data_IF_373078217197
#
_entry.id   IF_373078217197
#
_cell.length_a   1.000
_cell.length_b   1.000
_cell.length_c   1.000
_cell.angle_alpha   90.00
_cell.angle_beta   90.00
_cell.angle_gamma   90.00
#
_symmetry.space_group_name_H-M   'P 1'
#
loop_
_entity.id
_entity.type
_entity.pdbx_description
1 polymer ?
#
# COMPACT_ATOMS: atom_id res chain seq x y z
N UNK A 1 -10.39 7.80 8.76
CA UNK A 1 -11.00 6.67 7.94
C UNK A 1 -9.92 5.53 6.71
N UNK A 2 -10.29 4.43 6.51
CA UNK A 2 -9.34 4.03 5.82
C UNK A 2 -9.65 2.67 5.02
N UNK A 3 -9.15 1.91 4.33
CA UNK A 3 -9.15 0.83 3.93
C UNK A 3 -8.52 0.08 3.78
N UNK A 4 -8.91 -1.40 4.18
CA UNK A 4 -8.23 -2.52 4.47
C UNK A 4 -8.35 -3.34 3.10
N UNK A 5 -7.80 -4.57 3.22
CA UNK A 5 -7.68 -5.77 2.18
C UNK A 5 -6.91 -7.15 2.74
N UNK A 6 -7.13 -8.36 2.57
CA UNK A 6 -6.38 -9.25 3.06
C UNK A 6 -5.83 -9.78 2.34
N UNK A 7 -4.22 -9.94 2.41
CA UNK A 7 -3.47 -10.19 1.77
C UNK A 7 -2.74 -11.83 2.31
N UNK A 8 -2.53 -12.25 1.01
CA UNK A 8 -1.46 -13.58 1.56
C UNK A 8 -1.10 -14.14 0.21
N UNK A 9 -0.85 -15.35 0.02
CA UNK A 9 -0.07 -15.79 -0.59
C UNK A 9 -0.17 -15.77 -2.28
N UNK A 10 -1.58 -15.74 -2.21
CA UNK A 10 -2.32 -15.36 -3.43
C UNK A 10 -3.06 -14.20 -3.93
N UNK A 11 -3.24 -13.22 -3.27
CA UNK A 11 -4.04 -12.53 -2.81
C UNK A 11 -2.74 -10.63 -2.59
N UNK A 12 -2.43 -10.29 -3.67
CA UNK A 12 -2.28 -8.99 -2.71
C UNK A 12 -3.54 -7.90 -3.17
N UNK A 13 -3.24 -6.73 -2.34
CA UNK A 13 -3.72 -5.35 -2.42
C UNK A 13 -3.74 -4.42 -3.77
N UNK A 14 -4.73 -4.18 -4.85
CA UNK A 14 -4.20 -2.95 -5.64
C UNK A 14 -5.62 -1.87 -5.38
N UNK A 15 -5.22 -0.55 -5.32
CA UNK A 15 -5.86 0.65 -5.07
C UNK A 15 -6.18 1.68 -6.04
N UNK A 16 -6.39 1.97 -7.20
CA UNK A 16 -6.21 3.01 -8.42
C UNK A 16 -7.01 4.42 -8.21
N UNK A 17 -6.42 5.54 -7.94
CA UNK A 17 -6.95 6.85 -7.77
C UNK A 17 -7.02 7.60 -8.70
N UNK A 18 -8.22 7.67 -9.40
CA UNK A 18 -8.10 8.59 -10.81
C UNK A 18 -8.10 9.79 -10.52
N UNK A 19 -7.54 11.06 -10.62
CA UNK A 19 -6.71 11.57 -10.75
C UNK A 19 -7.34 13.06 -11.61
N UNK A 20 -7.44 12.50 -12.47
CA UNK A 20 -7.90 13.03 -14.13
C UNK A 20 -6.85 14.58 -14.47
N UNK A 21 -6.03 14.92 -14.20
CA UNK A 21 -4.99 15.65 -13.50
C UNK A 21 -5.07 17.10 -13.31
N UNK A 22 -5.99 16.75 -11.78
CA UNK A 22 -6.69 17.61 -11.24
C UNK A 22 -6.11 18.02 -10.04
N UNK A 23 -4.93 17.44 -9.67
CA UNK A 23 -4.52 17.24 -8.06
C UNK A 23 -3.08 17.57 -8.29
N UNK A 24 -2.22 18.12 -7.40
CA UNK A 24 -0.62 18.73 -7.47
C UNK A 24 -0.44 17.24 -6.56
N UNK A 25 -0.99 16.60 -5.74
CA UNK A 25 -0.13 16.04 -4.57
C UNK A 25 -1.33 15.10 -3.79
N UNK A 26 -0.80 13.65 -3.54
CA UNK A 26 -1.46 12.63 -2.62
C UNK A 26 -0.74 12.47 -1.15
N UNK A 27 -1.61 12.72 -0.70
CA UNK A 27 -0.91 11.85 0.77
C UNK A 27 -1.87 10.86 1.32
N UNK A 28 -1.10 10.13 2.49
CA UNK A 28 -1.75 8.96 2.76
C UNK A 28 -0.84 8.42 3.41
N UNK A 29 -1.17 7.35 4.51
CA UNK A 29 -0.24 5.90 5.23
C UNK A 29 -0.38 5.31 5.00
N UNK A 30 0.04 4.19 5.03
CA UNK A 30 0.10 2.64 5.13
C UNK A 30 0.73 1.88 6.16
N UNK A 31 -0.21 0.89 5.75
CA UNK A 31 0.83 -0.50 6.95
C UNK A 31 -0.38 -1.71 6.89
N UNK A 32 -0.16 -1.94 8.58
CA UNK A 32 -1.13 -3.40 8.48
C UNK A 32 -2.49 -3.04 9.55
N UNK A 33 -3.26 -3.50 10.12
CA UNK A 33 -4.60 -3.63 10.53
C UNK A 33 -4.01 -4.29 11.91
N UNK A 34 -4.54 -3.49 13.14
CA UNK A 34 -3.76 -4.33 14.41
C UNK A 34 -4.20 -5.82 14.93
N UNK A 35 -5.35 -6.20 14.09
CA UNK A 35 -6.13 -6.94 14.02
C UNK A 35 -5.24 -8.32 12.96
N UNK A 36 -4.56 -8.03 12.30
CA UNK A 36 -3.67 -8.89 11.32
C UNK A 36 -3.30 -10.29 11.68
N UNK A 37 -3.63 -11.48 11.36
CA UNK A 37 -2.95 -12.79 12.18
C UNK A 37 -1.33 -13.39 11.90
N UNK A 38 -0.60 -12.26 10.81
CA UNK A 38 0.43 -13.05 11.05
C UNK A 38 1.47 -11.59 11.20
N UNK A 39 2.24 -11.29 12.13
CA UNK A 39 3.01 -10.01 12.87
C UNK A 39 4.55 -9.84 12.22
N UNK A 40 4.54 -10.99 11.77
CA UNK A 40 6.12 -11.62 11.05
C UNK A 40 5.52 -10.97 9.47
N UNK A 41 4.60 -10.57 8.81
CA UNK A 41 5.06 -10.49 7.57
C UNK A 41 5.21 -8.56 7.47
N UNK A 42 5.58 -8.82 6.66
CA UNK A 42 5.71 -6.66 5.98
C UNK A 42 4.77 -6.60 4.71
N UNK A 43 4.37 -5.68 4.92
CA UNK A 43 3.69 -5.49 4.07
C UNK A 43 4.63 -4.17 2.56
N UNK A 44 4.87 -4.77 1.67
CA UNK A 44 5.74 -4.14 0.44
C UNK A 44 4.50 -3.17 -0.06
N UNK A 45 4.60 -1.41 -0.03
CA UNK A 45 3.94 -0.61 -1.04
C UNK A 45 4.31 -0.14 -1.50
N UNK A 46 3.97 -0.03 -3.15
CA UNK A 46 4.59 -0.13 -3.93
C UNK A 46 3.90 1.16 -4.97
N UNK A 47 4.09 2.63 -5.10
CA UNK A 47 3.11 3.76 -5.73
C UNK A 47 3.59 3.50 -7.18
N UNK A 48 2.36 3.73 -8.37
CA UNK A 48 2.71 3.92 -9.78
C UNK A 48 2.17 5.32 -10.36
N UNK A 49 2.65 5.91 -10.65
CA UNK A 49 2.06 7.48 -11.08
C UNK A 49 2.29 7.30 -13.01
N UNK A 50 1.20 6.36 -13.29
CA UNK A 50 0.35 6.51 -14.75
C UNK A 50 1.24 5.02 -15.56
N UNK A 51 0.93 4.16 -14.41
CA UNK A 51 1.87 3.18 -14.91
C UNK A 51 3.25 2.82 -14.43
N UNK A 52 4.04 4.13 -14.53
CA UNK A 52 5.65 4.03 -13.56
C UNK A 52 5.46 3.81 -12.35
N UNK A 53 6.32 2.78 -11.85
CA UNK A 53 6.89 2.82 -10.06
C UNK A 53 7.27 3.96 -9.82
N UNK A 54 7.45 4.66 -9.04
CA UNK A 54 7.66 6.11 -8.48
C UNK A 54 8.63 5.96 -7.07
N UNK A 55 8.01 5.04 -6.31
CA UNK A 55 8.36 4.98 -4.86
C UNK A 55 7.84 3.26 -4.43
N UNK A 56 8.56 2.49 -3.29
CA UNK A 56 8.50 1.52 -3.00
C UNK A 56 9.05 1.53 -1.53
N UNK A 57 8.28 1.37 -0.55
CA UNK A 57 8.43 0.95 1.00
C UNK A 57 7.84 -0.33 1.57
N UNK A 58 8.77 -1.39 2.17
CA UNK A 58 8.30 -2.19 3.07
C UNK A 58 7.96 -1.61 4.41
N UNK A 59 6.83 -2.02 4.95
CA UNK A 59 6.58 -1.26 6.02
C UNK A 59 5.94 -2.95 6.97
N UNK A 60 6.64 -2.90 8.03
CA UNK A 60 6.56 -3.64 9.35
C UNK A 60 5.48 -3.86 10.29
N UNK A 61 5.05 -4.80 10.53
CA UNK A 61 3.74 -5.12 11.64
C UNK A 61 4.04 -4.20 12.57
N UNK A 62 2.77 -3.35 13.16
CA UNK A 62 2.95 -2.46 14.06
C UNK A 62 3.59 -1.11 13.72
N UNK A 63 3.66 -0.76 12.41
CA UNK A 63 4.07 0.72 11.91
C UNK A 63 3.59 1.03 11.02
N UNK A 64 3.26 2.61 10.95
CA UNK A 64 2.83 2.86 9.44
C UNK A 64 3.84 4.25 9.34
N UNK A 65 3.74 3.73 7.54
CA UNK A 65 4.37 4.73 6.88
C UNK A 65 3.76 5.98 6.06
N UNK A 66 3.67 7.25 6.26
CA UNK A 66 3.11 8.23 5.70
C UNK A 66 3.95 8.92 4.11
N UNK A 67 2.68 8.36 3.07
CA UNK A 67 3.54 9.04 1.94
C UNK A 67 2.81 10.44 1.38
N UNK A 68 4.07 10.94 0.83
CA UNK A 68 3.76 12.43 0.32
C UNK A 68 3.85 12.29 -1.15
N UNK A 69 2.78 12.47 -2.12
CA UNK A 69 3.31 11.99 -3.39
C UNK A 69 2.94 13.25 -4.31
N UNK A 70 4.16 13.66 -5.05
CA UNK A 70 3.97 14.86 -5.91
C UNK A 70 2.80 13.83 -7.63
N UNK A 71 1.80 14.54 -7.84
CA UNK A 71 1.22 13.99 -9.12
C UNK A 71 0.37 14.85 -9.69
N UNK A 72 1.41 15.96 -9.91
CA UNK A 72 1.19 17.13 -10.90
C UNK A 72 0.85 16.49 -12.27
N UNK A 73 -0.08 16.26 -13.25
CA UNK A 73 0.14 15.74 -14.48
C UNK A 73 -0.10 14.32 -14.51
N UNK A 74 -1.08 13.53 -13.44
CA UNK A 74 -0.93 12.40 -13.37
C UNK A 74 -2.77 12.23 -13.54
N UNK A 75 -2.65 10.98 -14.57
CA UNK A 75 -4.26 10.79 -14.24
C UNK A 75 -4.86 10.02 -13.40
N UNK A 76 -4.00 8.61 -13.44
CA UNK A 76 -4.04 7.82 -12.40
C UNK A 76 -2.87 7.38 -11.32
N UNK A 77 -2.97 7.20 -10.05
CA UNK A 77 -2.31 6.84 -9.34
C UNK A 77 -2.76 5.45 -8.65
N UNK A 78 -1.79 4.21 -8.71
CA UNK A 78 -2.25 3.28 -8.07
C UNK A 78 -1.45 3.04 -7.33
N UNK A 79 -2.02 2.13 -6.00
CA UNK A 79 -0.98 1.60 -4.69
C UNK A 79 -1.22 0.28 -5.07
N UNK A 80 0.13 -0.30 -5.09
CA UNK A 80 -0.12 -2.01 -4.38
C UNK A 80 0.37 -2.10 -3.14
N UNK A 81 -0.12 -3.57 -2.59
CA UNK A 81 0.02 -3.98 -1.24
C UNK A 81 0.48 -5.22 -1.25
N UNK A 82 1.29 -5.95 -1.03
CA UNK A 82 2.17 -7.44 -1.14
C UNK A 82 2.79 -7.86 0.22
N UNK A 83 1.82 -8.81 0.35
CA UNK A 83 2.66 -9.10 1.76
C UNK A 83 4.04 -10.17 1.75
N UNK A 84 4.80 -9.58 2.53
CA UNK A 84 6.27 -10.04 2.30
C UNK A 84 6.32 -11.07 3.83
N UNK A 85 7.34 -12.10 3.60
CA UNK A 85 8.46 -12.63 4.66
C UNK A 85 9.54 -12.30 5.23
N UNK A 86 9.72 -12.81 6.30
CA UNK A 86 10.93 -12.60 6.94
C UNK A 86 12.34 -12.03 5.90
N UNK A 87 12.27 -13.15 5.08
CA UNK A 87 13.27 -12.87 3.79
C UNK A 87 12.76 -12.49 2.79
N UNK A 88 11.93 -11.43 3.13
CA UNK A 88 11.63 -10.94 1.86
C UNK A 88 10.45 -11.14 0.36
N UNK A 89 10.15 -12.71 0.71
CA UNK A 89 9.40 -13.70 -0.14
C UNK A 89 8.74 -13.53 -0.13
N UNK A 90 7.54 -14.20 -1.29
CA UNK A 90 6.36 -14.50 -1.06
C UNK A 90 5.82 -15.35 0.65
N UNK A 91 4.81 -14.67 1.06
CA UNK A 91 4.58 -16.12 2.44
C UNK A 91 4.26 -17.02 1.64
N UNK A 92 4.49 -18.34 2.84
CA UNK A 92 4.18 -19.14 2.92
C UNK A 92 2.40 -19.25 3.29
N UNK A 93 1.99 -20.58 2.12
CA UNK A 93 0.01 -20.47 2.68
C UNK A 93 -0.04 -20.76 3.97
N UNK A 94 -0.77 -20.05 4.53
CA UNK A 94 -1.59 -19.98 5.80
C UNK A 94 -1.32 -18.67 6.64
N UNK A 95 -0.11 -18.29 6.04
CA UNK A 95 0.59 -16.70 6.41
C UNK A 95 0.01 -16.12 5.86
N UNK A 96 -1.00 -15.01 6.50
CA UNK A 96 -1.78 -13.43 6.03
C UNK A 96 -1.84 -12.58 7.27
N UNK A 97 -1.89 -11.51 6.38
CA UNK A 97 -2.15 -9.87 7.17
C UNK A 97 -3.15 -8.90 6.50
N UNK A 98 -3.91 -8.06 7.28
CA UNK A 98 -4.58 -7.26 6.76
C UNK A 98 -3.68 -5.88 6.07
N UNK A 99 -3.43 -5.30 4.75
CA UNK A 99 -2.70 -4.36 4.49
C UNK A 99 -3.83 -3.12 4.50
N UNK A 100 -3.80 -2.28 5.01
CA UNK A 100 -4.50 -1.16 4.89
C UNK A 100 -3.64 0.50 4.18
N UNK A 101 -4.80 1.22 4.09
CA UNK A 101 -4.09 2.78 3.37
C UNK A 101 -5.53 3.66 3.82
N UNK A 102 -4.81 4.56 4.62
CA UNK A 102 -5.91 5.32 5.26
C UNK A 102 -5.25 7.36 5.31
N UNK A 103 -6.28 7.92 5.93
CA UNK A 103 -6.35 9.60 5.74
C UNK A 103 -5.85 9.95 4.51
N UNK A 104 -6.24 9.13 3.48
CA UNK A 104 -5.82 9.86 1.88
C UNK A 104 -6.54 11.52 1.72
N UNK A 105 -5.81 11.68 1.41
CA UNK A 105 -5.88 13.19 0.76
C UNK A 105 -5.14 13.67 -0.77
N UNK A 106 -6.12 14.24 -1.42
CA UNK A 106 -5.56 15.13 -2.67
C UNK A 106 -5.79 16.31 -2.78
N UNK A 107 -5.18 17.28 -2.92
CA UNK A 107 -5.09 18.69 -3.33
C UNK A 107 -4.64 19.16 -4.64
#
# INVERSE_FOLDING_TARGET
MGIGTDLDWQHDGEIELRLANKFQKVTFNAGQANDSKSSDLTVKVQIFADGKEIDTVNVPFNDAHAFDVDVANVNALKITLTPLDRMQLMPSMGLHTTGVIFNVKAE
#
